data_IF_218743951009
#
_entry.id   IF_218743951009
#
_cell.length_a   1.000
_cell.length_b   1.000
_cell.length_c   1.000
_cell.angle_alpha   90.00
_cell.angle_beta   90.00
_cell.angle_gamma   90.00
#
_symmetry.space_group_name_H-M   'P 1'
#
loop_
_entity.id
_entity.type
_entity.pdbx_description
1 polymer ?
#
# COMPACT_ATOMS: atom_id res chain seq x y z
N UNK A 1 -5.08 9.04 19.88
CA UNK A 1 -6.43 8.62 20.37
C UNK A 1 -6.86 9.06 18.35
N UNK A 2 -6.75 10.09 17.73
CA UNK A 2 -7.04 10.19 15.99
C UNK A 2 -6.41 9.45 15.22
N UNK A 3 -5.12 8.71 15.33
CA UNK A 3 -4.63 7.79 15.06
C UNK A 3 -4.69 5.98 14.68
N UNK A 4 -5.86 6.39 16.22
CA UNK A 4 -6.74 4.70 16.16
C UNK A 4 -8.03 4.62 15.19
N UNK A 5 -8.33 5.60 14.96
CA UNK A 5 -9.52 5.94 13.99
C UNK A 5 -9.06 5.95 13.01
N UNK A 6 -8.12 6.12 12.21
CA UNK A 6 -7.28 5.97 11.65
C UNK A 6 -6.90 4.68 10.53
N UNK A 7 -6.31 4.17 11.46
CA UNK A 7 -6.62 2.54 11.47
C UNK A 7 -7.72 1.92 11.45
N UNK A 8 -8.24 2.00 12.59
CA UNK A 8 -9.56 1.57 12.45
C UNK A 8 -10.63 1.18 11.29
N UNK A 9 -10.72 2.60 10.36
CA UNK A 9 -11.34 2.38 9.14
C UNK A 9 -10.61 1.72 8.16
N UNK A 10 -9.73 2.03 8.22
CA UNK A 10 -9.09 0.87 7.09
C UNK A 10 -8.78 -0.81 7.36
N UNK A 11 -9.37 -1.19 8.73
CA UNK A 11 -9.44 -2.54 9.26
C UNK A 11 -10.72 -2.55 8.77
N UNK A 12 -11.89 -1.63 9.26
CA UNK A 12 -12.95 -1.97 9.19
C UNK A 12 -13.54 -2.56 7.11
N UNK A 13 -12.71 -1.64 6.27
CA UNK A 13 -12.75 -1.68 4.76
C UNK A 13 -12.54 -2.85 4.56
N UNK A 14 -11.62 -3.71 5.10
CA UNK A 14 -10.67 -5.18 4.74
C UNK A 14 -11.96 -6.29 5.57
N UNK A 15 -11.89 -5.69 6.69
CA UNK A 15 -12.97 -6.55 7.34
C UNK A 15 -14.23 -6.71 6.42
N UNK A 16 -14.98 -5.92 5.86
CA UNK A 16 -15.88 -5.94 5.09
C UNK A 16 -16.16 -6.32 3.93
N UNK A 17 -15.00 -6.06 3.36
CA UNK A 17 -14.10 -7.02 1.74
C UNK A 17 -14.34 -6.42 0.35
N UNK A 18 -14.84 -4.78 0.53
CA UNK A 18 -15.61 -4.50 -0.29
C UNK A 18 -16.79 -4.21 -0.49
N UNK A 19 -17.65 -5.43 0.59
CA UNK A 19 -18.75 -5.56 -0.20
C UNK A 19 -20.21 -4.43 1.12
N UNK A 20 -19.61 -3.72 1.71
CA UNK A 20 -19.82 -2.46 2.68
C UNK A 20 -19.56 -1.36 2.82
N UNK A 21 -19.80 -0.55 2.74
CA UNK A 21 -18.81 0.63 3.39
C UNK A 21 -18.62 1.24 5.19
N UNK A 22 -18.15 1.21 5.49
CA UNK A 22 -17.69 1.28 7.33
C UNK A 22 -19.16 2.31 7.56
N UNK A 23 -18.98 2.33 8.86
CA UNK A 23 -19.74 3.39 9.41
C UNK A 23 -18.78 4.83 10.04
N UNK A 24 -19.87 6.05 9.58
CA UNK A 24 -19.08 7.06 9.08
C UNK A 24 -17.81 7.36 8.40
N UNK A 25 -17.36 6.54 7.19
CA UNK A 25 -16.52 6.58 6.37
C UNK A 25 -16.46 8.02 6.20
N UNK A 26 -17.27 8.88 5.85
CA UNK A 26 -17.15 10.24 5.63
C UNK A 26 -16.39 11.27 6.29
N UNK A 27 -15.92 10.92 7.21
CA UNK A 27 -15.41 11.73 8.23
C UNK A 27 -13.55 11.23 8.09
N UNK A 28 -13.44 10.83 6.56
CA UNK A 28 -11.92 10.78 6.27
C UNK A 28 -11.58 12.05 5.60
N UNK A 29 -12.87 12.74 4.80
CA UNK A 29 -12.80 13.69 3.93
C UNK A 29 -12.78 15.11 5.07
N UNK A 30 -12.74 15.13 6.37
CA UNK A 30 -12.46 15.90 7.63
C UNK A 30 -11.12 16.01 8.19
N UNK A 31 -10.48 14.84 7.81
CA UNK A 31 -9.21 14.56 8.67
C UNK A 31 -7.42 15.15 8.03
N UNK A 32 -7.26 15.24 8.65
CA UNK A 32 -5.71 16.12 8.30
C UNK A 32 -4.83 15.07 7.51
N UNK A 33 -4.29 15.70 6.73
CA UNK A 33 -2.95 15.03 5.97
C UNK A 33 -2.18 13.61 6.50
N UNK A 34 -2.10 13.71 7.83
CA UNK A 34 -1.27 12.89 8.93
C UNK A 34 -2.16 11.58 8.98
N UNK A 35 -3.72 11.71 9.16
CA UNK A 35 -4.78 10.93 9.18
C UNK A 35 -5.39 10.14 8.20
N UNK A 36 -4.87 10.78 6.87
CA UNK A 36 -4.88 10.23 6.26
C UNK A 36 -3.86 9.34 5.48
N UNK A 37 -3.44 9.75 5.53
CA UNK A 37 -1.50 8.95 5.29
C UNK A 37 -1.43 7.64 6.42
N UNK A 38 -1.87 7.99 7.62
CA UNK A 38 -1.80 6.40 8.51
C UNK A 38 -3.00 5.89 7.80
N UNK A 39 -4.34 6.34 7.69
CA UNK A 39 -5.25 5.02 6.96
C UNK A 39 -4.48 4.38 5.50
N UNK A 40 -3.60 4.67 4.94
CA UNK A 40 -3.28 4.43 3.36
C UNK A 40 -1.83 3.40 4.04
N UNK A 41 -1.01 3.77 4.84
CA UNK A 41 -0.28 3.09 5.68
C UNK A 41 -0.33 1.59 6.02
N UNK A 42 -1.75 2.08 6.18
CA UNK A 42 -2.49 0.61 7.43
C UNK A 42 -2.90 -0.44 6.10
N UNK A 43 -3.80 0.30 5.17
CA UNK A 43 -3.71 -0.35 3.98
C UNK A 43 -3.05 -1.38 3.15
N UNK A 44 -1.45 -0.41 3.35
CA UNK A 44 -0.46 -0.92 2.13
C UNK A 44 0.12 -1.90 3.62
N UNK A 45 0.22 -1.90 4.51
CA UNK A 45 0.65 -3.12 5.75
C UNK A 45 -0.03 -4.29 5.36
N UNK A 46 -0.94 -3.87 5.38
CA UNK A 46 -2.19 -5.41 4.97
C UNK A 46 -2.52 -5.47 3.48
N UNK A 47 -1.82 -5.23 3.11
CA UNK A 47 -1.95 -5.52 1.41
C UNK A 47 -2.45 -6.57 0.57
N UNK A 48 -2.11 -7.77 1.35
CA UNK A 48 -2.20 -8.91 1.13
C UNK A 48 -4.05 -9.34 0.83
N UNK A 49 -4.59 -8.19 2.04
CA UNK A 49 -5.96 -8.59 2.39
C UNK A 49 -6.71 -7.68 1.73
N UNK A 50 -5.81 -6.38 1.19
CA UNK A 50 -6.52 -5.28 0.24
C UNK A 50 -6.67 -5.75 -1.08
N UNK A 51 -8.15 -6.59 -1.31
CA UNK A 51 -8.63 -6.93 -2.70
C UNK A 51 -9.25 -6.13 -3.60
N UNK A 52 -8.98 -6.25 -4.83
CA UNK A 52 -9.85 -5.67 -6.01
C UNK A 52 -11.14 -4.71 -5.35
N UNK A 53 -12.14 -5.44 -4.86
CA UNK A 53 -13.26 -5.16 -3.92
C UNK A 53 -13.37 -4.27 -2.83
N UNK A 54 -12.06 -3.93 -2.07
CA UNK A 54 -11.88 -3.47 -1.13
C UNK A 54 -11.49 -2.15 -2.16
N UNK A 55 -10.55 -1.75 -2.64
CA UNK A 55 -10.12 -0.79 -3.57
C UNK A 55 -11.14 -0.48 -4.10
N UNK A 56 -11.64 -0.85 -4.89
CA UNK A 56 -13.59 -0.47 -5.38
C UNK A 56 -14.10 0.32 -4.32
N UNK A 57 -14.37 -0.37 -3.19
CA UNK A 57 -15.20 0.43 -2.48
C UNK A 57 -14.41 1.71 -1.64
N UNK A 58 -13.47 1.78 -1.52
CA UNK A 58 -13.10 2.78 -1.04
C UNK A 58 -12.98 3.73 -2.26
N UNK A 59 -12.28 3.75 -3.15
CA UNK A 59 -12.86 4.41 -4.36
C UNK A 59 -13.84 5.24 -4.79
N UNK A 60 -15.32 4.08 -4.68
CA UNK A 60 -16.88 4.73 -4.41
C UNK A 60 -16.96 5.64 -3.59
N UNK A 61 -16.57 5.37 -2.38
CA UNK A 61 -16.91 6.08 -0.86
C UNK A 61 -15.91 7.55 -1.14
N UNK A 62 -14.66 7.45 -1.08
CA UNK A 62 -13.78 8.50 -0.88
C UNK A 62 -13.28 9.29 -1.86
N UNK A 63 -13.76 8.53 -3.37
CA UNK A 63 -13.66 9.06 -4.69
C UNK A 63 -11.89 9.60 -4.51
N UNK A 64 -11.20 8.61 -4.15
CA UNK A 64 -9.72 8.97 -4.40
C UNK A 64 -8.50 8.83 -5.68
N UNK A 65 -9.35 8.75 -6.21
CA UNK A 65 -8.73 8.69 -7.93
C UNK A 65 -8.78 9.82 -8.37
N UNK A 66 -10.27 10.10 -8.57
CA UNK A 66 -10.59 11.52 -8.84
C UNK A 66 -10.60 12.92 -8.01
N UNK A 67 -10.68 12.84 -6.56
CA UNK A 67 -10.55 13.99 -6.11
C UNK A 67 -9.56 14.31 -5.22
N UNK A 68 -8.68 13.17 -4.09
CA UNK A 68 -7.96 13.03 -3.36
C UNK A 68 -6.91 13.80 -4.34
N UNK A 69 -6.05 15.27 -3.20
CA UNK A 69 -4.94 15.93 -4.14
C UNK A 69 -3.83 16.14 -3.12
N UNK A 70 -3.85 15.59 -1.92
CA UNK A 70 -2.70 15.57 -1.32
C UNK A 70 -1.75 14.31 -1.87
N UNK A 71 -0.25 14.69 -2.22
CA UNK A 71 0.44 14.28 -3.05
C UNK A 71 1.04 12.98 -1.92
N UNK A 72 0.77 12.76 -0.87
CA UNK A 72 0.97 12.12 0.20
C UNK A 72 0.41 11.16 0.34
N UNK A 73 -0.81 11.38 -0.18
CA UNK A 73 -2.00 10.10 -0.19
C UNK A 73 -1.64 9.60 -1.68
N UNK A 74 -1.91 10.25 -2.52
CA UNK A 74 -1.87 10.06 -3.98
C UNK A 74 -0.63 8.88 -4.34
N UNK A 75 0.44 9.12 -3.72
CA UNK A 75 1.93 8.26 -3.81
C UNK A 75 1.52 6.47 -2.90
N UNK A 76 0.68 7.06 -2.55
CA UNK A 76 0.43 5.41 -1.51
C UNK A 76 -0.83 4.78 -2.67
N UNK A 77 -1.86 5.21 -2.68
CA UNK A 77 -3.00 5.19 -3.72
C UNK A 77 -2.79 4.22 -4.31
N UNK A 78 -2.27 4.80 -5.46
CA UNK A 78 -1.85 4.65 -6.83
C UNK A 78 -1.02 3.46 -7.32
N UNK A 79 -0.02 2.80 -6.25
CA UNK A 79 0.75 1.68 -6.48
C UNK A 79 -0.16 0.67 -6.06
N UNK A 80 -1.09 0.79 -5.06
CA UNK A 80 -1.94 -0.26 -4.73
C UNK A 80 -3.06 -0.37 -5.80
N UNK A 81 -3.60 0.58 -6.51
CA UNK A 81 -4.41 0.02 -7.70
C UNK A 81 -4.31 -0.43 -8.36
N UNK A 82 -2.63 0.01 -8.85
CA UNK A 82 -2.01 -0.50 -10.04
C UNK A 82 -1.61 -2.07 -9.90
N UNK A 83 -1.53 -2.45 -8.38
CA UNK A 83 -0.90 -3.41 -7.67
C UNK A 83 -1.90 -4.40 -8.08
N UNK A 84 -3.03 -3.89 -7.90
CA UNK A 84 -4.35 -4.83 -8.19
C UNK A 84 -5.17 -4.98 -9.19
N UNK A 85 -4.37 -4.04 -10.56
CA UNK A 85 -4.93 -3.80 -11.55
C UNK A 85 -6.58 -3.23 -11.74
N UNK A 86 -6.66 -2.45 -10.33
CA UNK A 86 -7.82 -1.50 -10.77
C UNK A 86 -8.02 -0.25 -11.88
N UNK A 87 -8.65 -0.84 -12.81
CA UNK A 87 -8.89 -0.05 -14.10
C UNK A 87 -9.16 1.73 -14.07
N UNK A 88 -9.92 1.91 -12.88
CA UNK A 88 -10.14 3.15 -12.75
C UNK A 88 -9.07 4.34 -12.51
N UNK A 89 -7.77 3.43 -11.86
CA UNK A 89 -6.53 4.10 -11.38
C UNK A 89 -5.70 4.90 -12.72
N UNK A 90 -5.78 3.67 -13.54
CA UNK A 90 -4.89 3.89 -14.39
C UNK A 90 -4.52 5.15 -15.44
N UNK A 91 -5.49 6.30 -15.78
CA UNK A 91 -5.84 6.77 -16.53
C UNK A 91 -5.62 8.28 -15.19
N UNK A 92 -5.86 8.46 -14.24
CA UNK A 92 -5.73 9.29 -12.89
C UNK A 92 -4.07 9.35 -12.45
N UNK A 93 -2.99 7.75 -12.51
CA UNK A 93 -2.58 7.93 -12.10
C UNK A 93 -1.08 7.95 -13.46
N UNK A 94 -1.68 8.14 -14.56
CA UNK A 94 -0.74 8.17 -15.46
C UNK A 94 -0.38 9.80 -15.86
N UNK A 95 -2.13 10.74 -15.88
CA UNK A 95 -1.88 12.46 -15.56
C UNK A 95 -1.13 12.43 -14.33
N UNK A 96 -1.11 12.26 -12.95
CA UNK A 96 -0.50 12.30 -12.17
C UNK A 96 1.11 12.19 -12.00
N UNK A 97 1.41 11.07 -12.60
CA UNK A 97 3.13 10.80 -12.77
C UNK A 97 3.58 11.91 -13.84
N UNK A 98 2.99 12.13 -14.80
CA UNK A 98 3.09 13.02 -15.54
C UNK A 98 3.10 14.39 -15.50
N UNK A 99 2.65 15.12 -14.18
CA UNK A 99 2.74 16.04 -13.63
C UNK A 99 3.69 16.58 -12.23
N UNK A 100 4.36 15.32 -12.16
CA UNK A 100 5.10 15.20 -10.84
C UNK A 100 6.74 14.89 -10.98
N UNK A 101 7.87 16.13 -10.61
CA UNK A 101 9.32 15.92 -10.60
C UNK A 101 9.86 15.07 -9.57
N UNK A 102 9.44 14.83 -8.62
CA UNK A 102 9.47 14.52 -7.56
C UNK A 102 10.24 12.73 -7.16
N UNK A 103 11.14 12.08 -7.27
CA UNK A 103 11.15 10.55 -7.57
C UNK A 103 10.53 10.42 -6.56
N UNK A 104 10.10 10.54 -5.37
CA UNK A 104 9.53 10.09 -3.80
C UNK A 104 7.98 10.07 -4.43
N UNK A 105 7.59 10.84 -5.43
CA UNK A 105 5.87 10.34 -5.74
C UNK A 105 5.75 9.66 -7.00
N UNK A 106 7.03 9.68 -7.77
CA UNK A 106 6.88 8.90 -9.20
C UNK A 106 7.34 7.38 -8.87
N UNK A 107 8.64 7.47 -8.11
CA UNK A 107 9.37 5.98 -7.83
C UNK A 107 7.98 4.84 -7.67
N UNK A 108 7.13 4.74 -6.39
CA UNK A 108 6.15 3.98 -6.11
C UNK A 108 5.53 3.25 -7.02
N UNK A 109 4.90 4.67 -8.31
CA UNK A 109 3.84 4.49 -9.21
C UNK A 109 4.35 3.58 -10.20
N UNK A 110 5.65 3.17 -10.57
CA UNK A 110 6.63 2.46 -11.59
C UNK A 110 6.47 1.04 -10.55
N UNK A 111 6.87 1.51 -9.50
CA UNK A 111 6.94 0.00 -9.02
C UNK A 111 5.76 -0.49 -8.59
N UNK A 112 5.05 -0.26 -8.80
CA UNK A 112 3.57 -0.81 -8.61
C UNK A 112 3.05 -1.37 -9.82
N UNK A 113 3.09 -0.89 -11.00
CA UNK A 113 3.38 -1.05 -12.35
C UNK A 113 4.02 -2.60 -12.48
N UNK A 114 5.87 -2.42 -11.74
CA UNK A 114 6.76 -3.52 -11.98
C UNK A 114 6.30 -4.56 -11.59
N UNK A 115 5.90 -4.76 -10.09
CA UNK A 115 5.35 -5.75 -9.38
C UNK A 115 4.20 -6.21 -9.88
N UNK A 116 3.29 -5.40 -10.51
CA UNK A 116 2.42 -6.35 -11.14
C UNK A 116 2.08 -7.09 -12.61
N UNK A 117 3.61 -7.02 -12.84
CA UNK A 117 4.19 -7.36 -14.20
C UNK A 117 2.89 -6.65 -15.19
N UNK A 118 3.30 -5.56 -14.96
CA UNK A 118 2.71 -4.68 -16.08
C UNK A 118 3.74 -3.54 -16.60
N UNK A 119 5.30 -4.16 -16.62
CA UNK A 119 6.22 -3.23 -16.89
C UNK A 119 5.87 -2.74 -18.84
N UNK A 120 5.01 -3.17 -19.85
CA UNK A 120 4.54 -2.63 -20.97
C UNK A 120 4.46 -1.39 -20.92
N UNK A 121 2.96 -1.20 -19.70
CA UNK A 121 2.40 0.03 -19.54
C UNK A 121 3.39 1.13 -18.69
N UNK A 122 4.22 0.80 -17.69
CA UNK A 122 5.73 1.74 -17.54
C UNK A 122 6.38 2.10 -18.27
N UNK A 123 6.57 1.17 -19.55
CA UNK A 123 7.71 1.85 -20.71
C UNK A 123 6.85 2.70 -21.36
N UNK A 124 5.33 2.57 -21.66
CA UNK A 124 4.60 3.68 -22.33
C UNK A 124 4.52 4.85 -21.71
N UNK A 125 4.64 4.81 -20.05
CA UNK A 125 4.11 6.10 -19.44
C UNK A 125 5.52 6.79 -19.34
N UNK A 126 6.76 6.16 -18.73
CA UNK A 126 8.01 6.97 -18.95
C UNK A 126 8.57 6.91 -20.50
N UNK A 127 8.49 6.25 -21.43
CA UNK A 127 8.44 7.87 -22.91
C UNK A 127 7.94 8.70 -22.89
N UNK A 128 6.71 8.16 -22.62
CA UNK A 128 5.30 9.81 -23.04
C UNK A 128 6.16 10.84 -22.04
N UNK A 129 6.77 10.53 -20.81
CA UNK A 129 7.50 11.76 -19.62
C UNK A 129 8.68 11.77 -19.51
N UNK A 130 9.72 11.21 -20.10
CA UNK A 130 11.11 11.00 -19.78
C UNK A 130 12.18 12.43 -20.15
N UNK A 131 11.22 12.88 -20.61
CA UNK A 131 12.37 13.99 -21.15
C UNK A 131 11.72 15.29 -20.44
N UNK A 132 10.40 15.01 -19.55
CA UNK A 132 10.06 16.13 -18.33
C UNK A 132 10.55 15.73 -16.86
N UNK A 133 11.20 14.63 -16.73
CA UNK A 133 11.65 14.27 -15.46
C UNK A 133 13.56 14.85 -15.51
N UNK A 134 13.71 14.70 -14.42
CA UNK A 134 15.11 15.85 -13.86
C UNK A 134 15.95 14.36 -13.94
N UNK A 135 17.00 14.11 -14.82
CA UNK A 135 18.04 12.76 -15.59
C UNK A 135 17.97 11.98 -14.27
N UNK A 136 17.96 12.48 -12.87
CA UNK A 136 18.66 11.67 -12.29
C UNK A 136 17.00 10.89 -11.45
N UNK A 137 15.90 11.54 -11.76
CA UNK A 137 14.71 11.10 -11.61
C UNK A 137 14.37 9.82 -12.92
N UNK A 138 14.18 10.58 -13.97
CA UNK A 138 14.91 9.38 -15.14
C UNK A 138 15.70 8.18 -15.41
N UNK A 139 16.44 8.08 -14.48
CA UNK A 139 17.39 7.27 -14.15
C UNK A 139 16.73 6.02 -13.51
N UNK A 140 16.38 6.90 -11.98
CA UNK A 140 15.61 5.80 -11.15
C UNK A 140 14.47 5.47 -11.86
N UNK A 141 13.81 6.18 -12.18
CA UNK A 141 12.32 5.19 -13.33
C UNK A 141 12.72 4.06 -14.24
N UNK A 142 14.26 4.57 -14.64
CA UNK A 142 14.75 2.79 -15.65
C UNK A 142 15.36 2.22 -14.89
N UNK A 143 16.10 2.09 -13.94
CA UNK A 143 16.74 0.97 -13.47
C UNK A 143 15.37 0.54 -12.44
N UNK A 144 14.35 0.67 -12.17
CA UNK A 144 13.04 0.16 -12.00
C UNK A 144 12.29 -0.88 -12.99
N UNK A 145 12.48 0.02 -13.80
CA UNK A 145 11.56 -0.66 -15.29
C UNK A 145 12.52 -1.70 -15.87
N UNK A 146 14.09 -1.92 -15.69
CA UNK A 146 15.15 -2.89 -15.87
C UNK A 146 14.93 -3.87 -14.79
N UNK A 147 14.69 -3.89 -13.76
CA UNK A 147 14.98 -4.65 -12.90
C UNK A 147 13.36 -5.99 -12.89
N UNK A 148 14.54 -7.58 -12.46
CA UNK A 148 13.46 -8.08 -12.35
C UNK A 148 12.02 -8.16 -11.26
N UNK A 149 11.12 -8.68 -11.84
CA UNK A 149 10.18 -8.50 -10.45
C UNK A 149 9.87 -9.26 -9.30
N UNK A 150 10.99 -10.43 -9.71
CA UNK A 150 11.30 -11.73 -8.52
C UNK A 150 12.15 -10.77 -7.57
N UNK A 151 12.86 -9.72 -7.98
CA UNK A 151 14.16 -9.20 -7.07
C UNK A 151 13.55 -8.53 -5.96
N UNK A 152 11.88 -8.50 -6.32
CA UNK A 152 11.06 -7.85 -5.18
C UNK A 152 9.66 -8.74 -4.60
N UNK A 153 10.70 -10.17 -4.41
CA UNK A 153 9.65 -11.44 -3.74
C UNK A 153 9.54 -11.01 -2.57
N UNK A 154 10.98 -10.27 -2.28
CA UNK A 154 10.89 -10.55 -0.62
C UNK A 154 9.68 -9.28 0.08
N UNK A 155 9.08 -8.59 -0.79
CA UNK A 155 8.35 -7.39 -0.12
C UNK A 155 7.33 -7.56 -0.46
N UNK A 156 6.65 -8.51 -0.70
CA UNK A 156 5.19 -9.22 -0.92
C UNK A 156 5.48 -10.38 -1.19
N UNK A 157 5.60 -11.46 -0.09
CA UNK A 157 5.87 -12.91 0.28
C UNK A 157 4.32 -13.46 -0.62
N UNK A 158 4.22 -13.54 -2.22
CA UNK A 158 3.52 -14.48 -2.79
C UNK A 158 3.62 -15.54 -2.45
N UNK A 159 4.81 -16.55 -1.67
CA UNK A 159 5.25 -17.83 -1.74
C UNK A 159 4.94 -18.45 -0.52
N UNK A 160 4.11 -18.46 0.61
CA UNK A 160 3.98 -19.67 1.67
C UNK A 160 3.06 -20.53 0.38
N UNK A 161 4.45 -21.10 0.37
CA UNK A 161 3.69 -22.92 0.23
C UNK A 161 4.49 -23.95 1.48
N UNK A 162 3.58 -24.64 1.57
CA UNK A 162 4.27 -25.32 2.86
C UNK A 162 5.07 -26.95 3.14
N UNK A 163 6.24 -26.05 1.89
CA UNK A 163 7.19 -27.17 1.49
C UNK A 163 8.56 -26.74 1.28
N UNK A 164 9.54 -25.94 2.50
CA UNK A 164 10.50 -26.43 2.72
C UNK A 164 10.79 -25.45 4.09
N UNK A 165 10.76 -25.78 5.12
CA UNK A 165 10.71 -25.43 6.62
C UNK A 165 12.58 -26.51 6.72
N UNK A 166 13.38 -25.75 6.18
CA UNK A 166 14.88 -26.48 6.16
C UNK A 166 15.88 -25.99 5.50
N UNK A 167 16.45 -24.92 6.18
CA UNK A 167 18.06 -24.72 6.67
C UNK A 167 17.83 -23.02 7.24
N UNK A 168 17.63 -22.62 8.41
CA UNK A 168 18.06 -21.45 9.03
C UNK A 168 19.65 -21.05 8.97
N UNK A 169 20.13 -20.13 8.53
CA UNK A 169 21.18 -19.74 8.43
C UNK A 169 20.96 -18.49 7.80
N UNK A 170 21.16 -17.26 8.16
CA UNK A 170 21.31 -16.01 7.91
C UNK A 170 20.25 -15.14 6.93
N UNK A 171 18.98 -14.81 7.96
CA UNK A 171 17.78 -13.63 8.06
C UNK A 171 18.38 -12.95 8.66
N UNK A 172 18.39 -11.41 8.66
CA UNK A 172 18.62 -10.13 10.03
C UNK A 172 17.33 -10.11 10.42
N UNK A 173 17.54 -9.58 11.90
CA UNK A 173 16.04 -9.28 12.96
C UNK A 173 15.43 -8.11 12.38
N UNK A 174 14.44 -8.84 11.33
CA UNK A 174 13.11 -7.58 11.57
C UNK A 174 12.69 -7.52 13.13
N UNK A 175 12.80 -7.12 13.55
CA UNK A 175 12.00 -6.60 15.39
C UNK A 175 10.27 -6.82 14.82
N UNK A 176 9.29 -7.68 14.78
CA UNK A 176 7.87 -7.91 14.89
C UNK A 176 7.46 -7.18 16.21
N UNK A 177 7.25 -5.91 15.80
CA UNK A 177 6.61 -4.83 16.75
C UNK A 177 5.03 -5.89 16.72
N UNK A 178 5.40 -6.37 18.61
CA UNK A 178 4.28 -6.94 18.77
C UNK A 178 3.14 -5.92 19.31
N UNK A 179 2.38 -6.10 17.84
CA UNK A 179 0.66 -5.19 18.74
C UNK A 179 0.05 -6.23 19.45
N UNK A 180 0.15 -5.81 20.67
CA UNK A 180 -0.77 -6.72 21.96
C UNK A 180 -1.90 -6.15 21.53
N UNK A 181 -2.98 -6.70 20.80
CA UNK A 181 -4.47 -6.29 20.93
C UNK A 181 -4.63 -6.96 22.34
N UNK A 182 -4.72 -6.31 23.38
CA UNK A 182 -5.62 -6.00 24.58
C UNK A 182 -6.93 -6.24 24.40
N UNK A 183 -7.58 -7.24 24.17
CA UNK A 183 -9.02 -7.76 25.10
C UNK A 183 -9.52 -8.12 25.62
N UNK A 184 -11.19 -7.45 26.15
CA UNK A 184 -11.27 -7.81 27.84
C UNK A 184 -11.46 -9.15 28.74
N UNK A 185 -10.99 -8.97 29.74
CA UNK A 185 -11.73 -10.17 30.89
C UNK A 185 -11.75 -11.68 30.35
N UNK A 186 -10.45 -12.05 30.90
CA UNK A 186 -10.83 -13.43 31.49
C UNK A 186 -9.77 -14.01 32.72
N UNK A 187 -9.87 -13.57 33.86
CA UNK A 187 -9.70 -14.40 35.13
C UNK A 187 -8.94 -15.64 35.08
N UNK A 188 -7.49 -16.19 35.24
CA UNK A 188 -7.05 -17.14 35.77
C UNK A 188 -5.65 -16.80 36.72
N UNK A 189 -5.90 -17.25 37.96
CA UNK A 189 -4.85 -17.13 38.82
C UNK A 189 -4.06 -18.02 38.74
N UNK A 190 -2.28 -18.06 38.45
CA UNK A 190 -1.54 -18.75 39.27
C UNK A 190 -0.55 -18.36 39.67
N UNK A 191 -0.45 -18.82 40.85
CA UNK A 191 1.06 -18.26 41.98
C UNK A 191 2.08 -18.92 41.18
N UNK A 192 3.10 -18.88 41.08
CA UNK A 192 4.62 -19.26 41.02
C UNK A 192 5.55 -18.21 41.66
N UNK A 193 6.42 -18.20 42.98
CA UNK A 193 6.89 -17.47 43.33
C UNK A 193 8.45 -18.11 43.03
N UNK A 194 9.61 -17.48 42.97
CA UNK A 194 10.86 -18.12 42.33
C UNK A 194 11.84 -17.31 43.73
N UNK A 195 12.67 -17.81 44.40
CA UNK A 195 14.03 -17.45 45.05
C UNK A 195 14.95 -17.62 44.34
#
# INVERSE_FOLDING_TARGET
EESVEAQSLAFQYIDLGGEASPDGYQEYHNWDSLMKQIFHDTLEQNYPEVTWNVIARIDEDLSMTETEFDPEVRMRWFPMCLGRKYDPAYEPAELWVSSMGRGKYVYPVFNGLQYSGQNEVGEIWYDNNRNFYHPQVSAGVRDILDSDPSDFSYLFDVNETPETAGDTSAAPSIMKANVYVLGPLAMYVLLVTFM
#
